data_IF_763593539709
#
_entry.id   IF_763593539709
#
_cell.length_a   1.000
_cell.length_b   1.000
_cell.length_c   1.000
_cell.angle_alpha   90.00
_cell.angle_beta   90.00
_cell.angle_gamma   90.00
#
_symmetry.space_group_name_H-M   'P 1'
#
loop_
_entity.id
_entity.type
_entity.pdbx_description
1 polymer ?
#
# COMPACT_ATOMS: atom_id res chain seq x y z
N UNK A 1 -0.85 -26.00 -0.22
CA UNK A 1 -2.33 -26.40 -0.47
C UNK A 1 -2.75 -25.08 -1.41
N UNK A 2 -3.44 -25.38 -2.85
CA UNK A 2 -3.96 -24.50 -3.73
C UNK A 2 -5.46 -25.04 -3.94
N UNK A 3 -6.69 -24.26 -3.33
CA UNK A 3 -7.74 -24.58 -3.66
C UNK A 3 -8.98 -23.98 -4.66
N UNK A 4 -9.14 -24.34 -5.67
CA UNK A 4 -10.39 -23.56 -6.50
C UNK A 4 -11.77 -24.15 -5.88
N UNK A 5 -12.54 -23.84 -5.43
CA UNK A 5 -13.73 -23.87 -4.50
C UNK A 5 -12.83 -24.85 -3.77
N UNK A 6 -13.33 -26.52 -3.82
CA UNK A 6 -12.90 -27.61 -3.24
C UNK A 6 -12.08 -28.40 -3.68
N UNK A 7 -11.60 -28.08 -4.76
CA UNK A 7 -10.61 -28.97 -5.79
C UNK A 7 -9.04 -28.66 -5.31
N UNK A 8 -8.28 -29.20 -5.42
CA UNK A 8 -6.82 -29.21 -4.86
C UNK A 8 -5.97 -29.02 -6.23
N UNK A 9 -5.41 -28.46 -6.47
CA UNK A 9 -4.53 -28.09 -7.63
C UNK A 9 -2.99 -27.41 -7.07
N UNK A 10 -2.60 -28.04 -5.94
CA UNK A 10 -1.10 -27.87 -5.83
C UNK A 10 -0.18 -29.43 -6.36
N UNK A 11 -0.78 -30.24 -7.00
CA UNK A 11 -0.27 -31.25 -7.54
C UNK A 11 0.30 -31.04 -9.20
N UNK A 12 -0.57 -29.99 -9.63
CA UNK A 12 -0.47 -29.61 -11.35
C UNK A 12 0.42 -28.46 -11.32
N UNK A 13 0.40 -27.61 -9.84
CA UNK A 13 0.69 -26.22 -10.20
C UNK A 13 2.45 -26.08 -10.48
N UNK A 14 2.77 -25.43 -11.35
CA UNK A 14 4.37 -25.30 -11.89
C UNK A 14 4.75 -23.88 -11.08
N UNK A 15 3.46 -23.04 -10.91
CA UNK A 15 4.21 -21.44 -10.50
C UNK A 15 3.21 -21.10 -9.60
N UNK A 16 3.29 -20.37 -8.28
CA UNK A 16 2.02 -19.34 -7.40
C UNK A 16 2.65 -18.04 -7.59
N UNK A 17 2.38 -16.87 -8.31
CA UNK A 17 2.74 -15.39 -7.84
C UNK A 17 1.88 -14.96 -6.84
N UNK A 18 2.31 -14.54 -5.83
CA UNK A 18 1.57 -13.79 -4.72
C UNK A 18 2.19 -12.04 -5.06
N UNK A 19 1.41 -11.41 -5.12
CA UNK A 19 1.68 -10.05 -5.13
C UNK A 19 0.87 -9.19 -4.34
N UNK A 20 1.53 -8.70 -3.24
CA UNK A 20 0.44 -7.24 -2.02
C UNK A 20 1.22 -5.74 -2.70
N UNK A 21 0.48 -5.03 -3.12
CA UNK A 21 1.68 -3.60 -2.91
C UNK A 21 0.43 -2.34 -2.01
N UNK A 22 0.91 -1.81 -1.21
CA UNK A 22 0.80 -0.49 -0.60
C UNK A 22 0.47 0.69 -1.45
N UNK A 23 -1.99 0.51 -1.32
CA UNK A 23 -2.42 1.65 -2.11
C UNK A 23 -2.10 1.67 -3.35
N UNK A 24 -2.32 0.28 -4.23
CA UNK A 24 -2.31 0.01 -5.42
C UNK A 24 -3.07 -1.09 -6.16
N UNK A 25 -4.42 -1.28 -5.08
CA UNK A 25 -5.64 -1.98 -5.21
C UNK A 25 -5.65 -3.58 -4.32
N UNK A 26 -6.20 -4.12 -4.88
CA UNK A 26 -6.12 -5.79 -4.68
C UNK A 26 -4.76 -6.14 -4.52
N UNK A 27 -4.73 -7.26 -3.62
CA UNK A 27 -3.93 -8.15 -3.50
C UNK A 27 -4.28 -9.24 -4.78
N UNK A 28 -3.31 -9.82 -5.49
CA UNK A 28 -3.48 -10.64 -6.59
C UNK A 28 -2.30 -11.60 -6.42
N UNK A 29 -3.18 -13.45 -6.86
CA UNK A 29 -2.31 -14.63 -6.60
C UNK A 29 -2.35 -14.67 -8.75
N UNK A 30 -1.75 -15.00 -9.18
CA UNK A 30 -1.48 -15.90 -10.45
C UNK A 30 -1.03 -17.14 -10.25
N UNK A 31 -1.94 -17.91 -10.96
CA UNK A 31 -1.52 -19.59 -11.00
C UNK A 31 -1.43 -20.04 -11.70
N UNK A 32 -0.11 -20.90 -12.44
CA UNK A 32 0.36 -21.40 -13.38
C UNK A 32 0.48 -22.84 -13.63
N UNK A 33 -0.37 -23.68 -14.82
CA UNK A 33 -0.22 -25.08 -14.49
C UNK A 33 -0.14 -25.59 -15.80
N UNK A 34 0.00 -26.70 -16.18
CA UNK A 34 0.23 -27.30 -17.69
C UNK A 34 -1.23 -27.61 -18.16
N UNK A 35 -1.25 -26.78 -19.22
CA UNK A 35 -2.86 -27.12 -20.27
C UNK A 35 -3.25 -28.53 -20.04
N UNK A 36 -4.47 -28.63 -19.91
CA UNK A 36 -5.07 -30.36 -19.65
C UNK A 36 -4.48 -30.58 -18.54
N UNK A 37 -3.96 -30.80 -17.78
CA UNK A 37 -3.46 -31.17 -16.71
C UNK A 37 -4.53 -31.56 -15.60
N UNK A 38 -5.24 -30.12 -15.11
CA UNK A 38 -6.76 -30.24 -14.53
C UNK A 38 -7.48 -28.98 -15.46
N UNK A 39 -9.14 -29.43 -15.02
CA UNK A 39 -9.98 -28.33 -15.96
C UNK A 39 -9.75 -26.48 -15.13
N UNK A 40 -9.67 -26.08 -16.49
CA UNK A 40 -9.64 -24.78 -15.70
C UNK A 40 -10.44 -23.98 -14.90
N UNK A 41 -10.17 -23.40 -13.78
CA UNK A 41 -11.03 -22.83 -12.80
C UNK A 41 -11.51 -21.29 -13.90
N UNK A 42 -13.17 -21.52 -13.28
CA UNK A 42 -14.08 -20.30 -14.04
C UNK A 42 -14.00 -18.98 -13.48
N UNK A 43 -13.78 -17.69 -14.21
CA UNK A 43 -14.08 -16.64 -13.08
C UNK A 43 -15.32 -16.27 -12.32
N UNK A 44 -14.78 -16.24 -10.94
CA UNK A 44 -16.04 -15.87 -10.22
C UNK A 44 -15.86 -17.68 -8.73
N UNK A 45 -15.08 -18.28 -9.14
CA UNK A 45 -14.70 -19.54 -8.46
C UNK A 45 -13.51 -18.59 -6.87
N UNK A 46 -13.69 -19.33 -5.99
CA UNK A 46 -13.36 -19.29 -4.82
C UNK A 46 -11.91 -19.81 -5.04
N UNK A 47 -10.47 -18.84 -4.57
CA UNK A 47 -9.48 -19.20 -4.43
C UNK A 47 -8.86 -19.31 -2.67
N UNK A 48 -8.39 -20.10 -2.22
CA UNK A 48 -7.78 -20.52 -0.88
C UNK A 48 -5.83 -20.74 -1.16
N UNK A 49 -5.40 -20.14 -0.48
CA UNK A 49 -3.87 -20.60 -0.96
C UNK A 49 -3.21 -20.65 0.53
N UNK A 50 -2.89 -21.81 0.75
CA UNK A 50 -2.24 -21.47 2.68
C UNK A 50 -0.91 -22.99 1.90
N UNK A 51 0.31 -22.84 3.01
CA UNK A 51 1.36 -23.19 3.05
C UNK A 51 1.77 -23.54 4.26
N UNK A 52 2.29 -24.68 4.34
CA UNK A 52 2.52 -25.09 6.31
C UNK A 52 1.47 -25.13 7.20
N UNK A 53 0.16 -24.93 6.79
CA UNK A 53 -0.84 -24.78 7.63
C UNK A 53 -1.00 -23.00 7.75
N UNK A 54 -0.26 -22.69 7.36
CA UNK A 54 -0.69 -20.97 7.46
C UNK A 54 -1.62 -20.54 5.77
N UNK A 55 -2.69 -19.41 6.36
CA UNK A 55 -3.13 -19.00 5.31
C UNK A 55 -2.74 -17.63 4.37
N UNK A 56 -2.21 -17.72 3.21
CA UNK A 56 -1.47 -16.57 2.61
C UNK A 56 -2.43 -15.95 1.36
N UNK A 57 -3.49 -16.72 0.93
CA UNK A 57 -4.54 -15.71 -0.04
C UNK A 57 -5.81 -16.35 -0.32
N UNK A 58 -6.87 -15.90 -0.18
CA UNK A 58 -8.06 -15.52 -0.08
C UNK A 58 -8.77 -14.89 -1.26
N UNK A 59 -9.40 -15.34 -1.70
CA UNK A 59 -10.19 -14.53 -2.55
C UNK A 59 -10.74 -15.35 -3.78
N UNK A 60 -11.40 -14.62 -5.24
CA UNK A 60 -11.75 -15.28 -6.49
C UNK A 60 -11.49 -15.22 -7.62
N UNK A 61 -11.15 -15.74 -8.40
CA UNK A 61 -11.13 -15.92 -10.17
C UNK A 61 -11.32 -14.78 -10.51
N UNK A 62 -10.53 -14.00 -11.06
CA UNK A 62 -11.37 -12.83 -12.02
C UNK A 62 -10.57 -12.68 -13.64
N UNK A 63 -9.91 -13.47 -13.98
CA UNK A 63 -9.37 -14.37 -15.31
C UNK A 63 -8.95 -15.24 -15.35
N UNK A 64 -9.10 -16.14 -16.69
CA UNK A 64 -8.50 -17.68 -16.50
C UNK A 64 -7.90 -17.67 -18.14
N UNK A 65 -7.35 -18.02 -18.48
CA UNK A 65 -7.00 -17.58 -19.95
C UNK A 65 -5.59 -19.44 -19.96
N UNK A 66 -5.96 -19.97 -21.45
CA UNK A 66 -5.18 -20.92 -21.48
C UNK A 66 -4.64 -21.26 -23.10
N UNK A 67 -3.90 -21.44 -23.22
CA UNK A 67 -3.47 -21.62 -24.83
C UNK A 67 -2.65 -23.44 -24.79
N UNK A 68 -1.72 -23.69 -25.75
CA UNK A 68 -1.31 -25.07 -26.06
C UNK A 68 -0.47 -25.56 -24.79
N UNK A 69 0.40 -24.71 -24.27
CA UNK A 69 0.91 -25.27 -23.16
C UNK A 69 0.88 -25.24 -21.87
N UNK A 70 0.09 -24.01 -21.54
CA UNK A 70 0.15 -23.67 -20.22
C UNK A 70 -1.46 -23.21 -20.02
N UNK A 71 -2.20 -23.20 -18.88
CA UNK A 71 -3.82 -22.22 -18.37
C UNK A 71 -2.26 -21.58 -17.05
N UNK A 72 -3.42 -20.53 -17.36
CA UNK A 72 -2.75 -19.19 -16.35
C UNK A 72 -4.18 -18.30 -15.66
N UNK A 73 -4.47 -18.16 -14.36
CA UNK A 73 -5.49 -18.03 -13.70
C UNK A 73 -4.84 -16.89 -12.72
N UNK A 74 -5.62 -15.46 -12.81
CA UNK A 74 -5.68 -14.94 -12.11
C UNK A 74 -6.55 -14.47 -10.80
N UNK A 75 -6.43 -14.47 -9.81
CA UNK A 75 -7.09 -14.18 -8.81
C UNK A 75 -6.87 -12.81 -7.80
N UNK A 76 -7.90 -12.43 -7.58
CA UNK A 76 -7.94 -10.84 -6.51
C UNK A 76 -8.67 -11.19 -5.44
N UNK A 77 -7.88 -10.71 -4.28
CA UNK A 77 -8.85 -10.17 -2.76
C UNK A 77 -9.78 -9.92 -2.68
N UNK A 78 -10.32 -10.19 -1.94
CA UNK A 78 -11.63 -9.00 -1.58
C UNK A 78 -11.75 -7.26 -2.06
N UNK A 79 -10.39 -6.94 -1.59
CA UNK A 79 -9.83 -5.20 -2.08
C UNK A 79 -10.50 -4.76 -3.27
N UNK A 80 -10.32 -5.79 -4.52
CA UNK A 80 -11.43 -5.78 -5.90
C UNK A 80 -12.80 -5.24 -5.93
N UNK A 81 -13.61 -5.79 -5.04
CA UNK A 81 -14.62 -5.46 -4.93
C UNK A 81 -15.27 -3.93 -4.91
N UNK A 82 -14.10 -3.34 -3.83
CA UNK A 82 -13.72 -1.96 -3.63
C UNK A 82 -13.21 -1.05 -5.12
N UNK A 83 -13.09 -1.24 -5.83
CA UNK A 83 -12.72 -0.92 -7.29
C UNK A 83 -14.47 -0.58 -7.70
N UNK A 84 -15.35 -0.78 -7.40
CA UNK A 84 -16.87 -0.32 -7.98
C UNK A 84 -16.50 0.92 -7.57
N UNK A 85 -17.30 2.14 -8.25
CA UNK A 85 -17.35 3.31 -8.67
C UNK A 85 -19.20 3.69 -7.56
N UNK A 86 -19.07 4.95 -6.61
CA UNK A 86 -20.03 5.12 -6.22
C UNK A 86 -20.15 6.71 -6.02
N UNK A 87 -21.24 7.40 -5.77
CA UNK A 87 -21.12 8.56 -5.12
C UNK A 87 -21.65 8.35 -3.46
N UNK A 88 -20.33 9.12 -2.70
CA UNK A 88 -21.05 8.73 -1.15
C UNK A 88 -20.22 10.52 -0.52
N UNK A 89 -21.14 10.63 0.50
CA UNK A 89 -20.89 11.62 1.08
C UNK A 89 -20.94 11.65 2.37
N UNK A 90 -19.50 11.59 2.91
CA UNK A 90 -18.78 11.84 4.28
C UNK A 90 -18.91 12.97 4.92
N UNK A 91 -19.90 12.84 6.45
CA UNK A 91 -19.61 13.40 7.25
C UNK A 91 -18.60 13.47 7.85
N UNK A 92 -18.63 14.42 9.26
CA UNK A 92 -17.39 14.90 9.96
C UNK A 92 -17.34 13.13 10.70
N UNK A 93 -16.61 12.41 10.12
CA UNK A 93 -16.47 11.28 10.78
C UNK A 93 -14.91 10.24 11.11
N UNK A 94 -14.62 9.47 11.73
CA UNK A 94 -13.22 9.10 11.89
C UNK A 94 -13.22 7.92 10.52
N UNK A 95 -12.11 7.69 10.42
CA UNK A 95 -11.36 6.61 9.30
C UNK A 95 -12.04 5.44 9.74
N UNK A 96 -12.00 4.48 10.78
CA UNK A 96 -12.72 3.68 10.81
C UNK A 96 -14.47 3.70 10.45
N UNK A 97 -14.85 4.33 10.61
CA UNK A 97 -16.60 4.34 11.19
C UNK A 97 -16.85 4.24 9.05
N UNK A 98 -15.89 5.63 8.51
CA UNK A 98 -15.82 5.58 7.31
C UNK A 98 -15.99 4.43 6.48
N UNK A 99 -14.66 3.17 7.20
CA UNK A 99 -14.23 2.14 6.41
C UNK A 99 -15.74 1.38 6.82
N UNK A 100 -16.30 1.30 7.51
CA UNK A 100 -17.43 0.46 8.18
C UNK A 100 -18.49 0.40 6.97
N UNK A 101 -19.06 1.93 6.66
CA UNK A 101 -20.05 2.31 6.07
C UNK A 101 -19.40 2.10 4.56
N UNK A 102 -18.66 2.27 4.06
CA UNK A 102 -18.32 1.91 3.10
C UNK A 102 -18.18 0.32 2.25
N UNK A 103 -17.74 -0.68 3.62
CA UNK A 103 -17.73 -1.65 3.45
C UNK A 103 -19.28 -2.51 3.55
N UNK A 104 -20.26 -1.89 4.48
CA UNK A 104 -21.39 -2.64 4.81
C UNK A 104 -22.05 -2.17 3.14
N UNK A 105 -21.55 -1.02 2.14
CA UNK A 105 -22.19 -1.33 1.28
C UNK A 105 -21.59 -1.59 -0.44
N UNK A 106 -20.49 -1.88 0.20
CA UNK A 106 -20.40 -2.86 -0.50
C UNK A 106 -20.44 -4.44 -0.95
N UNK A 107 -21.73 -4.62 0.06
CA UNK A 107 -22.11 -6.27 0.02
C UNK A 107 -21.09 -7.19 0.57
N UNK A 108 -21.65 -8.58 0.77
CA UNK A 108 -21.51 -9.77 1.35
C UNK A 108 -19.66 -10.57 1.28
N UNK A 109 -19.44 -9.56 0.10
CA UNK A 109 -17.86 -10.13 -0.35
C UNK A 109 -16.77 -9.35 0.20
N UNK A 110 -17.25 -8.40 1.21
CA UNK A 110 -16.54 -7.66 1.66
C UNK A 110 -16.55 -8.65 3.06
N UNK A 111 -15.45 -8.84 3.81
CA UNK A 111 -15.68 -9.42 5.52
C UNK A 111 -13.97 -8.27 6.35
N UNK A 112 -14.76 -7.76 7.43
CA UNK A 112 -14.13 -6.81 8.07
C UNK A 112 -13.09 -7.85 9.11
N UNK A 113 -12.05 -7.88 8.76
CA UNK A 113 -11.01 -7.97 10.16
C UNK A 113 -11.00 -7.09 11.42
N UNK A 114 -9.36 -6.69 11.74
CA UNK A 114 -9.39 -6.09 12.58
C UNK A 114 -9.03 -4.04 11.56
N UNK A 115 -9.93 -3.85 12.39
CA UNK A 115 -9.74 -2.50 12.24
C UNK A 115 -9.40 -1.75 13.02
N UNK A 116 -8.16 -0.83 13.34
CA UNK A 116 -7.85 0.19 14.46
C UNK A 116 -8.42 1.29 14.71
N UNK A 117 -8.56 2.13 15.32
CA UNK A 117 -9.06 3.34 15.35
C UNK A 117 -8.65 4.27 15.39
N UNK A 118 -9.11 5.11 14.76
CA UNK A 118 -8.55 6.45 14.38
C UNK A 118 -9.17 7.33 14.86
N UNK A 119 -8.34 8.59 16.31
CA UNK A 119 -8.71 9.18 16.87
C UNK A 119 -9.37 10.42 16.21
N UNK A 120 -8.63 10.84 15.17
CA UNK A 120 -8.28 12.03 14.02
C UNK A 120 -9.62 12.13 13.65
N UNK A 121 -11.12 13.31 13.28
CA UNK A 121 -12.06 13.24 12.36
C UNK A 121 -11.15 13.45 11.22
N UNK A 122 -12.00 12.69 9.73
CA UNK A 122 -12.08 13.42 8.47
C UNK A 122 -12.68 14.59 8.19
N UNK A 123 -12.61 15.25 7.06
CA UNK A 123 -13.15 16.99 6.79
C UNK A 123 -14.80 15.93 6.31
N UNK A 124 -15.80 16.63 5.68
CA UNK A 124 -17.04 16.40 5.52
C UNK A 124 -16.51 16.39 3.51
N UNK A 125 -16.57 15.31 2.92
CA UNK A 125 -16.33 15.29 2.01
C UNK A 125 -17.44 14.97 0.71
N UNK A 126 -17.93 15.40 -0.24
CA UNK A 126 -18.57 14.13 -1.11
C UNK A 126 -17.56 13.68 -2.15
N UNK A 127 -17.74 12.49 -2.01
CA UNK A 127 -16.82 11.52 -3.06
C UNK A 127 -17.99 11.19 -4.62
N UNK A 128 -17.94 12.17 -5.75
CA UNK A 128 -18.55 12.00 -6.82
C UNK A 128 -17.85 11.10 -7.92
N UNK A 129 -18.74 9.91 -8.20
CA UNK A 129 -18.34 9.10 -9.21
C UNK A 129 -16.87 8.53 -8.98
N UNK A 130 -16.46 8.57 -7.49
CA UNK A 130 -15.20 7.35 -7.08
C UNK A 130 -15.04 6.21 -7.31
N UNK A 131 -14.04 5.28 -6.81
CA UNK A 131 -14.11 4.43 -6.69
C UNK A 131 -14.31 4.16 -4.99
N UNK A 132 -14.58 3.49 -4.36
CA UNK A 132 -14.55 3.23 -2.99
C UNK A 132 -13.11 3.43 -2.34
N UNK A 133 -12.31 2.25 -2.94
CA UNK A 133 -11.19 2.16 -3.07
C UNK A 133 -10.40 3.50 -2.31
N UNK A 134 -10.82 4.36 -3.63
CA UNK A 134 -10.21 5.63 -4.10
C UNK A 134 -10.84 6.30 -3.13
N UNK A 135 -11.82 6.73 -2.66
CA UNK A 135 -12.05 6.96 -1.35
C UNK A 135 -11.45 6.31 0.24
N UNK A 136 -11.38 5.38 0.02
CA UNK A 136 -11.00 5.08 1.75
C UNK A 136 -9.21 6.00 1.41
N UNK A 137 -8.77 5.59 0.17
CA UNK A 137 -7.00 5.99 0.06
C UNK A 137 -7.13 7.55 -0.23
N UNK A 138 -7.72 8.42 -0.14
CA UNK A 138 -7.95 9.51 0.20
C UNK A 138 -8.07 9.88 1.40
N UNK A 139 -8.82 9.00 2.19
CA UNK A 139 -9.14 9.40 3.31
C UNK A 139 -7.73 8.92 4.63
N UNK A 140 -7.48 8.09 3.95
CA UNK A 140 -6.17 7.67 4.51
C UNK A 140 -4.93 8.99 3.93
N UNK A 141 -4.69 9.36 2.50
CA UNK A 141 -3.84 10.24 2.83
C UNK A 141 -3.97 11.34 4.03
N UNK A 142 -5.66 11.98 4.02
CA UNK A 142 -6.24 12.64 4.49
C UNK A 142 -5.45 13.10 6.64
N UNK A 143 -5.74 11.32 6.57
CA UNK A 143 -5.29 11.15 8.25
C UNK A 143 -3.42 11.26 8.36
N UNK A 144 -3.25 10.75 7.47
CA UNK A 144 -1.68 11.04 7.54
C UNK A 144 -0.95 12.19 7.09
N UNK A 145 -1.47 13.38 6.43
CA UNK A 145 -1.76 14.50 6.43
C UNK A 145 -1.92 15.67 7.45
N UNK A 146 -2.85 14.66 8.18
CA UNK A 146 -3.01 15.70 9.49
C UNK A 146 -2.47 15.29 10.86
N UNK A 147 -1.84 14.30 10.52
CA UNK A 147 -1.61 13.47 11.66
C UNK A 147 0.20 13.03 12.01
N UNK A 148 0.63 12.85 10.64
CA UNK A 148 1.68 11.79 10.07
C UNK A 148 1.55 10.63 10.41
N UNK A 149 0.39 9.78 11.37
CA UNK A 149 0.37 8.83 11.04
C UNK A 149 -0.24 7.87 9.61
N UNK A 150 -0.02 6.50 9.32
CA UNK A 150 0.20 5.95 8.51
C UNK A 150 -0.52 4.55 8.85
N UNK A 151 -1.86 5.10 8.05
CA UNK A 151 -2.85 3.40 7.88
C UNK A 151 -2.50 2.95 6.59
N UNK A 152 -2.45 1.69 6.46
CA UNK A 152 -2.88 0.30 5.45
C UNK A 152 -3.90 0.22 5.76
N UNK A 153 -4.68 -0.08 4.28
CA UNK A 153 -5.92 -1.27 3.80
C UNK A 153 -5.42 -2.27 3.32
N UNK A 154 -5.74 -3.51 4.01
CA UNK A 154 -4.70 -4.61 3.57
C UNK A 154 -5.56 -5.94 3.24
N UNK A 155 -6.43 -7.10 2.75
CA UNK A 155 -6.16 -8.21 3.21
C UNK A 155 -5.55 -8.89 3.50
N UNK A 156 -6.02 -9.81 5.44
CA UNK A 156 -4.97 -10.65 5.54
C UNK A 156 -6.49 -12.43 5.42
N UNK A 157 -6.09 -13.13 4.28
CA UNK A 157 -6.67 -14.41 4.30
C UNK A 157 -7.80 -14.05 4.11
N UNK A 158 -8.86 -13.20 3.49
CA UNK A 158 -10.53 -12.66 3.58
C UNK A 158 -11.04 -12.17 4.40
N UNK A 159 -10.12 -11.41 5.87
CA UNK A 159 -10.16 -10.84 6.69
C UNK A 159 -9.82 -9.01 5.89
N UNK A 160 -10.32 -8.23 5.97
CA UNK A 160 -10.09 -6.92 5.59
C UNK A 160 -9.31 -6.32 6.65
N UNK A 161 -8.19 -5.70 6.79
CA UNK A 161 -7.68 -4.93 8.22
C UNK A 161 -7.62 -3.19 7.54
N UNK A 162 -8.20 -2.36 8.66
CA UNK A 162 -7.27 -1.53 8.27
C UNK A 162 -6.48 -0.96 9.71
N UNK A 163 -5.28 -1.15 9.50
CA UNK A 163 -4.33 -0.95 10.62
C UNK A 163 -2.55 0.07 10.18
N UNK A 164 -2.13 0.14 11.62
CA UNK A 164 -1.50 1.46 11.57
C UNK A 164 0.34 0.86 11.19
N UNK A 165 0.74 1.94 10.47
CA UNK A 165 1.82 0.86 9.77
C UNK A 165 2.93 0.48 11.52
N UNK A 166 2.67 1.39 12.08
CA UNK A 166 3.57 1.26 13.68
C UNK A 166 3.11 -0.15 13.95
N UNK A 167 2.18 -0.63 14.04
CA UNK A 167 1.56 -2.22 14.68
C UNK A 167 1.89 -2.88 13.92
N UNK A 168 3.02 -3.13 12.48
CA UNK A 168 2.95 -3.77 11.85
C UNK A 168 4.29 -3.86 11.47
N UNK A 169 5.28 -4.19 12.65
CA UNK A 169 6.43 -4.52 12.67
C UNK A 169 7.06 -5.71 12.79
N UNK A 170 7.90 -6.68 12.04
CA UNK A 170 7.84 -7.89 11.95
C UNK A 170 9.17 -7.98 12.56
N UNK A 171 9.42 -8.73 13.39
CA UNK A 171 10.46 -9.30 14.09
C UNK A 171 11.77 -10.45 13.01
N UNK A 172 11.80 -9.22 11.78
CA UNK A 172 12.49 -10.47 11.28
C UNK A 172 13.47 -9.10 10.78
N UNK A 173 14.82 -9.27 10.44
CA UNK A 173 16.04 -8.73 9.56
C UNK A 173 16.37 -9.29 8.30
N UNK A 174 16.02 -8.61 7.36
CA UNK A 174 16.96 -8.87 5.98
C UNK A 174 18.18 -8.50 5.64
N UNK A 175 18.95 -9.05 5.29
CA UNK A 175 20.76 -8.08 5.19
C UNK A 175 21.51 -9.68 4.46
N UNK A 176 22.74 -9.02 4.48
CA UNK A 176 23.81 -9.85 3.70
C UNK A 176 24.39 -11.33 4.85
N UNK A 177 23.51 -11.47 5.89
CA UNK A 177 23.82 -12.56 6.65
C UNK A 177 22.89 -13.49 6.44
N UNK A 178 21.56 -13.23 6.07
CA UNK A 178 20.17 -13.93 6.25
C UNK A 178 19.51 -13.91 4.77
N UNK A 179 17.87 -14.22 4.63
CA UNK A 179 17.59 -14.03 3.39
C UNK A 179 17.50 -13.40 2.50
N UNK A 180 18.99 -12.30 2.34
CA UNK A 180 19.16 -11.51 0.70
C UNK A 180 19.99 -12.14 0.36
N UNK A 181 19.14 -12.14 -0.88
CA UNK A 181 19.87 -13.04 -2.21
C UNK A 181 20.85 -11.75 -3.40
N UNK A 182 20.14 -10.40 -3.12
CA UNK A 182 20.27 -9.76 -4.22
C UNK A 182 19.83 -8.45 -3.83
N UNK A 183 20.07 -7.35 -4.17
CA UNK A 183 19.44 -6.04 -4.05
C UNK A 183 19.82 -4.66 -5.10
N UNK A 184 18.76 -3.55 -5.40
CA UNK A 184 19.08 -2.95 -6.12
C UNK A 184 18.70 -1.28 -4.84
N UNK A 185 19.89 -0.36 -4.53
CA UNK A 185 19.25 0.76 -3.67
C UNK A 185 19.51 2.14 -5.03
N UNK A 186 18.45 3.30 -4.71
CA UNK A 186 18.55 4.08 -5.29
C UNK A 186 18.14 5.13 -4.02
N UNK A 187 18.24 6.12 -4.41
CA UNK A 187 18.05 7.63 -3.87
C UNK A 187 17.39 8.77 -4.95
N UNK A 188 16.50 9.32 -4.52
CA UNK A 188 15.75 10.30 -4.97
C UNK A 188 15.42 11.56 -4.53
N UNK A 189 15.64 12.30 -5.14
CA UNK A 189 14.98 13.95 -4.67
C UNK A 189 13.68 14.51 -5.31
N UNK A 190 13.06 13.38 -6.44
CA UNK A 190 11.95 13.93 -7.67
C UNK A 190 10.74 14.29 -6.13
N UNK A 191 10.04 13.51 -5.22
CA UNK A 191 9.44 13.34 -4.61
C UNK A 191 9.52 14.36 -3.06
N UNK A 192 10.88 15.07 -3.11
CA UNK A 192 11.03 16.05 -1.67
C UNK A 192 10.91 17.46 -1.57
N UNK A 193 10.61 17.88 -1.16
CA UNK A 193 9.88 19.45 -0.63
C UNK A 193 10.90 19.93 0.75
N UNK A 194 11.78 20.75 0.37
CA UNK A 194 12.31 21.40 1.53
C UNK A 194 12.12 22.83 1.45
N UNK A 195 11.00 23.36 0.64
CA UNK A 195 10.15 24.70 0.95
C UNK A 195 9.13 24.28 0.61
N UNK A 196 7.94 24.27 1.43
CA UNK A 196 6.93 24.34 0.97
C UNK A 196 6.04 26.29 1.26
N UNK A 197 5.03 26.02 0.53
CA UNK A 197 4.50 27.18 0.44
C UNK A 197 2.89 27.21 0.09
N UNK A 198 2.14 27.56 1.31
CA UNK A 198 0.40 26.99 0.89
C UNK A 198 0.09 28.85 0.57
N UNK A 199 -0.89 28.72 -0.28
CA UNK A 199 -1.08 29.79 -0.75
C UNK A 199 -2.69 29.87 -0.75
N UNK A 200 -3.55 31.15 -0.43
CA UNK A 200 -4.50 31.64 -0.87
C UNK A 200 -5.04 32.63 -2.34
N UNK A 201 -5.33 32.09 -3.04
CA UNK A 201 -5.64 32.75 -4.40
C UNK A 201 -6.96 32.61 -5.70
N UNK A 202 -7.14 33.83 -5.49
CA UNK A 202 -8.46 34.23 -6.34
C UNK A 202 -8.13 34.56 -7.47
N UNK A 203 -9.10 34.40 -9.01
CA UNK A 203 -8.90 34.70 -10.21
C UNK A 203 -8.95 36.19 -10.48
N UNK A 204 -9.61 37.14 -9.06
CA UNK A 204 -9.62 38.78 -9.59
C UNK A 204 -8.67 39.25 -8.51
N UNK A 205 -7.90 38.20 -7.55
CA UNK A 205 -7.00 39.40 -6.45
C UNK A 205 -5.78 38.77 -6.38
N UNK A 206 -5.40 37.41 -7.38
CA UNK A 206 -4.08 37.04 -7.42
C UNK A 206 -3.87 36.25 -6.37
N UNK A 207 -3.03 36.43 -5.88
CA UNK A 207 -2.64 35.96 -4.55
C UNK A 207 -2.74 36.56 -2.95
N UNK A 208 -3.89 35.90 -2.17
CA UNK A 208 -4.51 37.03 -1.08
C UNK A 208 -3.49 36.73 0.15
N UNK A 209 -3.09 35.55 0.16
CA UNK A 209 -2.35 35.18 1.43
C UNK A 209 -1.22 33.97 1.05
N UNK A 210 -0.30 33.74 2.16
CA UNK A 210 0.56 32.72 1.90
C UNK A 210 1.19 32.58 3.04
N UNK A 211 1.62 30.81 3.58
CA UNK A 211 2.04 30.83 4.30
C UNK A 211 3.37 30.24 3.81
N UNK A 212 4.34 29.58 4.66
CA UNK A 212 5.74 29.26 4.01
C UNK A 212 6.47 28.52 5.39
N UNK A 213 7.34 27.08 4.98
CA UNK A 213 7.69 26.14 5.96
C UNK A 213 9.36 26.43 4.57
N UNK A 214 10.22 25.97 5.50
CA UNK A 214 11.54 25.69 5.10
C UNK A 214 12.27 24.94 6.08
N UNK A 215 13.03 24.08 5.63
CA UNK A 215 14.23 23.37 5.85
C UNK A 215 15.38 23.53 5.29
N UNK A 216 16.72 24.70 5.77
CA UNK A 216 17.54 25.71 5.50
C UNK A 216 18.49 24.43 5.77
N UNK A 217 18.80 23.65 6.33
CA UNK A 217 20.27 22.58 6.39
C UNK A 217 19.85 21.78 4.93
N UNK A 218 18.53 20.93 4.94
CA UNK A 218 17.95 20.71 3.46
C UNK A 218 18.26 21.29 1.79
N UNK A 219 17.65 22.71 2.05
CA UNK A 219 18.27 23.64 1.19
C UNK A 219 19.51 24.18 0.67
N UNK A 220 20.57 23.77 1.67
CA UNK A 220 22.20 23.90 1.43
C UNK A 220 22.62 23.09 1.20
N UNK A 221 22.03 21.36 1.40
CA UNK A 221 22.38 20.24 1.03
C UNK A 221 22.36 20.42 -0.45
N UNK A 222 20.84 20.50 -1.15
CA UNK A 222 19.95 19.94 -1.71
C UNK A 222 19.32 21.04 -3.42
N UNK A 223 20.06 22.31 -2.41
CA UNK A 223 19.58 23.32 -3.07
C UNK A 223 17.60 23.79 -3.19
N UNK A 224 16.94 24.83 -3.46
CA UNK A 224 15.54 25.02 -3.38
C UNK A 224 14.46 24.04 -4.02
N UNK A 225 14.01 22.65 -3.08
CA UNK A 225 12.46 22.00 -3.88
C UNK A 225 11.24 22.74 -3.26
N UNK A 226 10.85 23.51 -4.18
CA UNK A 226 9.28 24.26 -3.74
C UNK A 226 8.36 23.35 -3.76
N UNK A 227 7.98 23.00 -3.22
CA UNK A 227 6.20 22.44 -3.27
C UNK A 227 5.34 23.52 -2.96
N UNK A 228 4.33 24.32 -3.84
CA UNK A 228 3.06 25.06 -4.14
C UNK A 228 1.98 24.09 -3.98
N UNK A 229 1.06 24.36 -2.40
CA UNK A 229 -0.41 24.29 -2.36
C UNK A 229 -1.19 25.09 -2.38
N UNK A 230 -2.40 24.81 -2.85
CA UNK A 230 -3.59 25.42 -2.60
C UNK A 230 -4.25 25.34 -1.51
N UNK A 231 -4.64 26.65 -0.16
CA UNK A 231 -5.40 26.38 0.75
C UNK A 231 -6.74 26.10 0.52
N UNK A 232 -7.57 25.48 1.49
CA UNK A 232 -9.25 24.82 1.43
C UNK A 232 -9.62 26.87 1.22
N UNK A 233 -10.67 27.17 1.23
CA UNK A 233 -11.72 27.84 0.98
C UNK A 233 -12.25 28.06 3.01
N UNK A 234 -11.75 29.45 3.09
CA UNK A 234 -11.87 29.98 4.65
C UNK A 234 -10.48 29.76 5.41
N UNK A 235 -9.16 29.16 4.89
CA UNK A 235 -8.01 28.30 5.91
C UNK A 235 -7.88 30.28 6.42
N UNK A 236 -7.43 30.15 7.58
CA UNK A 236 -6.94 31.05 8.48
C UNK A 236 -5.27 30.76 7.92
N UNK A 237 -4.43 32.22 8.14
CA UNK A 237 -3.08 32.25 8.04
C UNK A 237 -2.80 30.98 9.12
N UNK A 238 -2.52 31.07 10.45
CA UNK A 238 -2.51 30.09 11.08
C UNK A 238 -2.50 28.57 11.01
N UNK A 239 -3.91 28.13 10.18
CA UNK A 239 -3.86 26.59 9.72
C UNK A 239 -3.02 26.30 8.41
N UNK A 240 -2.80 27.68 7.32
CA UNK A 240 -2.29 27.49 6.60
C UNK A 240 -0.69 27.05 6.91
N UNK A 241 -0.11 27.92 7.79
CA UNK A 241 1.29 27.55 8.32
C UNK A 241 1.35 26.08 9.40
N UNK A 242 0.30 25.50 10.05
CA UNK A 242 0.49 24.16 10.77
C UNK A 242 0.36 23.21 9.17
N UNK A 243 -0.22 23.59 7.83
CA UNK A 243 -0.38 22.74 6.67
C UNK A 243 0.90 23.26 6.37
N UNK A 244 1.58 23.79 6.24
CA UNK A 244 2.83 24.15 5.34
C UNK A 244 4.33 23.04 6.41
N UNK A 245 3.70 23.21 7.40
CA UNK A 245 5.05 22.67 8.58
C UNK A 245 4.48 21.07 8.10
N UNK A 246 3.25 20.85 8.17
CA UNK A 246 3.20 19.16 7.88
C UNK A 246 3.79 18.96 6.93
N UNK A 247 3.44 19.62 5.24
CA UNK A 247 3.87 19.14 3.86
C UNK A 247 5.50 18.76 4.32
N UNK A 248 5.82 19.98 4.80
CA UNK A 248 7.39 19.92 4.86
C UNK A 248 7.81 18.83 5.40
N UNK A 249 7.30 18.42 6.31
CA UNK A 249 7.73 16.92 7.46
C UNK A 249 7.31 16.04 6.99
N UNK A 250 6.43 15.54 6.07
CA UNK A 250 5.83 14.37 5.47
C UNK A 250 6.87 14.36 3.71
N UNK A 251 7.68 15.49 3.09
CA UNK A 251 8.25 15.55 1.94
C UNK A 251 10.05 15.56 2.57
N UNK A 252 10.05 16.43 3.66
CA UNK A 252 11.53 16.58 3.85
C UNK A 252 12.21 15.30 4.00
N UNK A 253 13.44 15.72 3.40
CA UNK A 253 14.42 14.52 3.34
C UNK A 253 14.57 13.36 2.09
N UNK A 254 15.95 12.89 1.56
CA UNK A 254 16.54 12.08 0.75
C UNK A 254 15.31 10.86 0.64
N UNK A 255 14.24 10.71 -0.36
CA UNK A 255 13.68 9.50 -0.04
C UNK A 255 14.85 8.49 -0.99
N UNK A 256 15.05 7.08 0.12
CA UNK A 256 15.82 5.90 -0.54
C UNK A 256 14.57 4.31 -0.70
N UNK A 257 14.94 4.25 -1.47
CA UNK A 257 14.29 2.68 -1.89
C UNK A 257 15.16 1.62 -2.27
N UNK A 258 14.88 0.42 -2.18
CA UNK A 258 15.53 -0.42 -1.81
C UNK A 258 14.52 -1.57 -2.74
N UNK A 259 15.03 -2.05 -3.44
CA UNK A 259 14.87 -3.22 -4.23
C UNK A 259 15.57 -4.63 -4.00
N UNK A 260 14.53 -5.16 -3.42
CA UNK A 260 15.59 -6.50 -2.44
C UNK A 260 15.30 -7.91 -2.78
N UNK A 261 16.00 -8.80 -3.43
CA UNK A 261 15.61 -10.50 -3.43
C UNK A 261 16.29 -11.31 -2.69
N UNK A 262 15.42 -12.06 -2.00
CA UNK A 262 15.21 -12.78 -1.19
C UNK A 262 14.54 -13.94 -1.16
N UNK A 263 15.14 -15.17 -0.29
CA UNK A 263 14.54 -16.01 0.20
C UNK A 263 13.04 -16.19 0.72
N UNK A 264 11.94 -16.42 0.72
CA UNK A 264 10.44 -16.14 1.00
C UNK A 264 10.11 -16.47 2.27
N UNK A 265 9.42 -15.15 2.75
CA UNK A 265 9.10 -15.24 3.98
C UNK A 265 7.47 -14.70 3.99
N UNK A 266 6.39 -15.48 3.98
CA UNK A 266 5.32 -15.34 4.02
C UNK A 266 4.58 -14.10 4.60
N UNK A 267 5.27 -13.54 5.67
CA UNK A 267 4.86 -12.51 6.82
C UNK A 267 5.06 -11.24 6.23
N UNK A 268 5.91 -11.23 5.34
CA UNK A 268 6.72 -9.96 4.44
C UNK A 268 5.68 -9.74 3.61
N UNK A 269 4.52 -8.52 3.48
CA UNK A 269 3.87 -8.48 2.92
C UNK A 269 3.85 -6.64 2.40
N UNK A 270 2.86 -6.08 1.72
CA UNK A 270 3.08 -4.83 1.70
C UNK A 270 2.49 -4.16 3.20
N UNK A 271 3.07 -3.14 3.38
CA UNK A 271 2.65 -1.80 4.62
C UNK A 271 3.20 -2.64 5.76
N UNK A 272 3.79 -3.78 5.92
CA UNK A 272 4.65 -4.24 6.89
C UNK A 272 6.10 -3.55 7.06
N UNK A 273 6.61 -3.46 8.25
CA UNK A 273 7.83 -2.68 8.72
C UNK A 273 9.18 -4.17 8.50
N UNK A 274 10.31 -4.12 8.38
CA UNK A 274 10.95 -5.29 8.09
C UNK A 274 12.54 -4.05 8.56
N UNK A 275 13.86 -4.90 9.63
CA UNK A 275 14.59 -4.01 9.71
C UNK A 275 15.62 -4.61 8.40
N UNK A 276 16.61 -3.35 7.93
CA UNK A 276 17.51 -3.74 6.99
C UNK A 276 18.67 -3.71 7.38
N UNK A 277 19.55 -4.44 7.00
CA UNK A 277 20.92 -4.59 7.34
C UNK A 277 21.75 -4.80 6.37
N UNK A 278 22.38 -4.12 5.83
CA UNK A 278 23.11 -4.07 4.22
C UNK A 278 24.53 -3.30 4.78
N UNK A 279 25.91 -4.80 5.06
CA UNK A 279 27.23 -3.76 5.61
C UNK A 279 27.99 -2.99 4.69
N UNK A 280 27.68 -3.62 2.98
CA UNK A 280 28.24 -2.72 1.76
C UNK A 280 27.60 -1.42 1.63
N UNK A 281 26.38 -0.87 1.99
CA UNK A 281 25.72 0.34 2.03
C UNK A 281 25.46 0.90 3.75
N UNK A 282 26.26 0.10 4.46
CA UNK A 282 26.27 1.16 5.88
C UNK A 282 24.95 1.00 6.33
N UNK A 283 24.14 0.31 5.99
CA UNK A 283 22.37 0.53 6.50
C UNK A 283 22.06 -0.27 7.17
N UNK A 284 21.78 -0.16 8.21
CA UNK A 284 20.74 -0.69 9.20
C UNK A 284 19.96 0.82 9.67
N UNK A 285 18.47 0.67 9.04
CA UNK A 285 17.33 0.81 9.47
C UNK A 285 15.80 -0.09 9.40
N UNK A 286 14.88 0.73 9.96
CA UNK A 286 13.19 0.05 9.60
C UNK A 286 12.96 0.52 7.86
N UNK A 287 12.74 -0.19 7.08
CA UNK A 287 11.89 0.16 5.99
C UNK A 287 10.47 -0.58 6.19
N UNK A 288 9.78 0.46 5.34
CA UNK A 288 8.37 -0.04 5.18
C UNK A 288 8.54 -0.74 3.77
N UNK A 289 7.75 -1.76 3.80
CA UNK A 289 7.26 -2.63 2.54
C UNK A 289 6.19 -1.94 1.82
N UNK A 290 6.53 -1.62 0.75
CA UNK A 290 5.85 -0.64 -0.66
C UNK A 290 4.76 -1.83 -1.23
N UNK A 291 5.65 -2.49 -1.71
CA UNK A 291 5.43 -3.87 -2.53
C UNK A 291 5.82 -5.04 -2.43
N UNK A 292 5.32 -6.35 -2.39
CA UNK A 292 5.83 -7.60 -2.30
C UNK A 292 5.73 -8.78 -3.16
N UNK A 293 6.54 -9.14 -4.75
CA UNK A 293 6.44 -10.09 -5.08
C UNK A 293 6.56 -11.99 -4.52
N UNK A 294 5.95 -12.24 -4.13
CA UNK A 294 5.77 -13.54 -3.67
C UNK A 294 5.88 -14.97 -4.80
N UNK A 295 7.29 -15.60 -5.33
CA UNK A 295 6.77 -16.54 -6.10
C UNK A 295 7.38 -17.88 -5.67
N UNK A 296 6.26 -18.96 -5.83
CA UNK A 296 6.25 -20.61 -5.46
C UNK A 296 6.43 -20.94 -6.21
N UNK A 297 7.58 -21.94 -6.59
CA UNK A 297 7.41 -22.99 -7.84
C UNK A 297 8.36 -24.08 -6.84
N UNK A 298 8.80 -24.89 -8.09
CA UNK A 298 9.61 -26.33 -7.86
C UNK A 298 11.07 -26.49 -7.24
N UNK A 299 11.45 -25.05 -7.17
CA UNK A 299 12.50 -24.48 -6.90
C UNK A 299 12.64 -23.76 -5.32
N UNK A 300 11.34 -23.78 -4.84
CA UNK A 300 11.11 -23.26 -3.70
C UNK A 300 10.08 -22.24 -3.70
N UNK A 301 10.35 -21.02 -2.38
CA UNK A 301 9.99 -20.10 -2.24
C UNK A 301 11.03 -18.47 -2.30
N UNK A 302 10.59 -17.78 -3.23
CA UNK A 302 11.55 -16.41 -3.04
C UNK A 302 10.69 -15.25 -3.08
N UNK A 303 11.26 -14.20 -2.54
CA UNK A 303 10.49 -12.86 -2.58
C UNK A 303 11.30 -11.38 -3.47
N UNK A 304 10.55 -10.88 -3.86
CA UNK A 304 11.02 -9.15 -4.22
C UNK A 304 10.42 -8.35 -3.90
N UNK A 305 11.21 -7.23 -3.12
CA UNK A 305 10.30 -6.57 -2.05
C UNK A 305 10.62 -5.47 -2.54
N UNK A 306 9.67 -4.26 -2.59
CA UNK A 306 10.29 -2.74 -2.90
C UNK A 306 10.02 -2.23 -1.37
N UNK A 307 11.09 -1.44 -1.09
CA UNK A 307 11.32 -0.96 0.55
C UNK A 307 11.48 0.72 0.41
N UNK A 308 11.38 1.19 1.65
CA UNK A 308 11.07 2.49 1.27
C UNK A 308 11.58 3.51 2.90
N UNK A 309 12.08 3.99 2.95
CA UNK A 309 12.56 5.04 4.39
C UNK A 309 13.07 5.89 4.01
N UNK A 310 12.61 7.48 4.69
CA UNK A 310 12.94 8.47 4.47
C UNK A 310 14.45 8.79 5.90
N UNK A 311 15.71 9.37 5.10
CA UNK A 311 17.30 9.51 5.80
C UNK A 311 16.21 10.80 6.40
N UNK A 312 16.62 11.38 7.17
CA UNK A 312 16.63 12.47 8.00
C UNK A 312 17.65 13.68 7.78
N UNK A 313 17.82 14.51 7.29
CA UNK A 313 19.11 15.25 6.75
C UNK A 313 20.18 15.76 8.00
#
# INVERSE_FOLDING_TARGET
>A
MILFDDRDYEPVITQAQWNTSRNDGAGTLTVTFPAGSAPLPQPGQQVVFSRGGEGIFWGWVFRSQQDRKNAEVLCCDQLRYLKNSDTIYRPAETLDRFLNRVCAAAGDRIRLGTVEQCQTPLSPYLFDNRTRLDMLYQSIREIRQATGLVYILRDSFGALELREVGSLLLPLTLGDGSLVTGYRYSGDLDATANQVRVLQSSASAGIIQSAWAEDTASVARFGPLTLVEKADRGMTLPQMQQQAMQLLQARRGLRRTLRLEAIGETQVRAGSSVRVVIGKLELDTWALVLSASHTFNTQGHRMTLELEWREEP
#
